data_IF_988931742161
#
_entry.id   IF_988931742161
#
_cell.length_a   1.000
_cell.length_b   1.000
_cell.length_c   1.000
_cell.angle_alpha   90.00
_cell.angle_beta   90.00
_cell.angle_gamma   90.00
#
_symmetry.space_group_name_H-M   'P 1'
#
loop_
_entity.id
_entity.type
_entity.pdbx_description
1 polymer ?
#
# COMPACT_ATOMS: atom_id res chain seq x y z
N UNK A 1 -10.98 -2.67 -13.53
CA UNK A 1 -10.11 -1.31 -12.46
C UNK A 1 -8.50 -1.06 -13.09
N UNK A 2 -7.40 -2.13 -13.37
CA UNK A 2 -6.95 -1.85 -13.86
C UNK A 2 -6.29 -0.83 -14.56
N UNK A 3 -7.59 -0.11 -15.74
CA UNK A 3 -8.11 1.40 -16.45
C UNK A 3 -7.64 2.53 -15.47
N UNK A 4 -8.20 1.98 -14.41
CA UNK A 4 -7.77 3.25 -13.23
C UNK A 4 -6.92 3.00 -12.60
N UNK A 5 -5.70 2.26 -12.64
CA UNK A 5 -4.60 2.11 -11.79
C UNK A 5 -3.98 3.58 -11.45
N UNK A 6 -3.45 4.59 -12.06
CA UNK A 6 -3.15 5.60 -11.99
C UNK A 6 -4.06 6.88 -10.74
N UNK A 7 -5.55 6.72 -11.09
CA UNK A 7 -6.45 7.52 -10.81
C UNK A 7 -6.52 6.70 -8.96
N UNK A 8 -6.54 5.65 -9.21
CA UNK A 8 -7.26 5.18 -7.92
C UNK A 8 -8.43 4.73 -7.33
N UNK A 9 -9.35 5.70 -8.33
CA UNK A 9 -10.97 5.71 -8.33
C UNK A 9 -11.35 5.02 -9.63
N UNK A 10 -12.25 4.27 -9.14
CA UNK A 10 -13.14 3.95 -10.60
C UNK A 10 -14.59 3.80 -9.92
N UNK A 11 -15.86 4.81 -10.75
CA UNK A 11 -17.35 4.58 -10.39
C UNK A 11 -18.13 3.81 -11.75
N UNK A 12 -18.80 3.38 -11.09
CA UNK A 12 -19.61 2.55 -12.42
C UNK A 12 -21.33 2.85 -11.95
N UNK A 13 -22.09 3.17 -12.53
CA UNK A 13 -23.41 3.55 -12.36
C UNK A 13 -23.41 1.38 -12.28
N UNK A 14 -25.38 1.79 -11.41
CA UNK A 14 -25.74 0.42 -11.10
C UNK A 14 -25.93 -0.62 -12.69
N UNK A 15 -26.48 -0.20 -13.25
CA UNK A 15 -26.95 -0.10 -14.90
C UNK A 15 -25.71 -0.48 -15.63
N UNK A 16 -24.56 0.17 -15.81
CA UNK A 16 -23.08 -0.38 -16.20
C UNK A 16 -22.74 -1.56 -15.03
N UNK A 17 -22.62 -1.57 -14.18
CA UNK A 17 -22.34 -2.55 -13.20
C UNK A 17 -22.76 -3.83 -13.29
N UNK A 18 -24.04 -4.18 -13.61
CA UNK A 18 -25.09 -5.44 -13.78
C UNK A 18 -24.64 -5.61 -15.14
N UNK A 19 -24.79 -4.73 -16.06
CA UNK A 19 -24.36 -5.16 -17.64
C UNK A 19 -22.97 -5.86 -17.62
N UNK A 20 -21.48 -5.26 -16.88
CA UNK A 20 -20.31 -6.19 -17.34
C UNK A 20 -19.88 -6.92 -16.67
N UNK A 21 -20.98 -7.34 -15.56
CA UNK A 21 -20.81 -8.19 -14.65
C UNK A 21 -21.74 -9.32 -14.79
N UNK A 22 -22.28 -9.37 -16.27
CA UNK A 22 -23.92 -10.08 -16.04
C UNK A 22 -24.52 -10.34 -15.45
N UNK A 23 -25.04 -9.29 -14.87
CA UNK A 23 -25.55 -10.11 -13.33
C UNK A 23 -27.05 -10.10 -13.45
N UNK A 24 -27.51 -11.29 -13.26
CA UNK A 24 -29.03 -11.78 -13.32
C UNK A 24 -29.89 -10.59 -12.39
N UNK A 25 -30.67 -9.76 -13.41
CA UNK A 25 -32.01 -9.33 -13.06
C UNK A 25 -32.78 -10.14 -11.57
N UNK A 26 -32.61 -10.80 -11.31
CA UNK A 26 -33.47 -11.90 -10.20
C UNK A 26 -32.66 -11.62 -8.98
N UNK A 27 -31.47 -11.29 -9.39
CA UNK A 27 -30.89 -10.69 -8.25
C UNK A 27 -31.02 -9.78 -6.69
N UNK A 28 -31.06 -10.29 -5.32
CA UNK A 28 -31.93 -8.67 -4.23
C UNK A 28 -30.48 -8.43 -4.35
N UNK A 29 -30.24 -6.59 -3.92
CA UNK A 29 -29.42 -6.19 -3.37
C UNK A 29 -28.50 -6.81 -2.15
N UNK A 30 -28.93 -7.62 -1.67
CA UNK A 30 -28.18 -8.59 -0.29
C UNK A 30 -27.77 -9.93 -1.08
N UNK A 31 -28.13 -10.08 -2.29
CA UNK A 31 -27.33 -11.33 -3.31
C UNK A 31 -26.29 -10.98 -4.04
N UNK A 32 -26.35 -9.44 -4.23
CA UNK A 32 -24.95 -8.79 -5.24
C UNK A 32 -24.19 -9.06 -4.11
N UNK A 33 -24.33 -8.57 -2.69
CA UNK A 33 -23.47 -8.24 -1.45
C UNK A 33 -22.71 -9.61 -1.25
N UNK A 34 -23.64 -10.85 -1.28
CA UNK A 34 -23.45 -12.05 -0.75
C UNK A 34 -22.00 -12.58 -2.23
N UNK A 35 -22.36 -12.46 -3.14
CA UNK A 35 -22.21 -13.24 -4.37
C UNK A 35 -21.60 -12.56 -5.44
N UNK A 36 -21.17 -11.12 -5.17
CA UNK A 36 -20.70 -10.17 -6.15
C UNK A 36 -19.66 -9.46 -5.24
N UNK A 37 -19.98 -8.53 -4.46
CA UNK A 37 -19.32 -7.67 -3.93
C UNK A 37 -18.08 -8.23 -3.25
N UNK A 38 -18.58 -9.25 -2.32
CA UNK A 38 -17.69 -10.05 -1.29
C UNK A 38 -16.88 -11.05 -1.74
N UNK A 39 -17.05 -11.82 -2.74
CA UNK A 39 -15.69 -12.39 -3.78
C UNK A 39 -15.33 -11.38 -4.13
N UNK A 40 -15.17 -10.42 -4.75
CA UNK A 40 -14.58 -8.90 -6.19
C UNK A 40 -13.81 -8.64 -4.73
N UNK A 41 -14.44 -8.47 -2.92
CA UNK A 41 -13.22 -7.89 -2.52
C UNK A 41 -12.68 -8.95 -1.87
N UNK A 42 -12.45 -10.57 -1.79
CA UNK A 42 -11.67 -11.49 -1.54
C UNK A 42 -10.38 -11.35 -2.29
N UNK A 43 -10.56 -11.19 -3.71
CA UNK A 43 -10.15 -11.88 -5.05
C UNK A 43 -9.22 -10.42 -5.18
N UNK A 44 -9.31 -9.30 -5.41
CA UNK A 44 -9.32 -8.31 -5.97
C UNK A 44 -8.11 -7.37 -4.58
N UNK A 45 -8.52 -7.61 -3.52
CA UNK A 45 -7.76 -7.52 -2.48
C UNK A 45 -5.62 -7.19 -1.92
N UNK A 46 -6.09 -8.57 -2.71
CA UNK A 46 -4.31 -9.11 -3.06
C UNK A 46 -3.76 -8.61 -4.37
N UNK A 47 -4.52 -8.13 -5.19
CA UNK A 47 -4.11 -6.96 -6.23
C UNK A 47 -3.95 -5.66 -6.06
N UNK A 48 -4.81 -4.79 -5.94
CA UNK A 48 -5.24 -3.92 -5.80
C UNK A 48 -5.35 -3.11 -3.81
N UNK A 49 -4.25 -2.70 -3.51
CA UNK A 49 -3.55 -2.04 -2.20
C UNK A 49 -4.78 -1.47 -1.68
N UNK A 50 -5.10 -0.93 -0.65
CA UNK A 50 -6.10 -0.36 -0.32
C UNK A 50 -7.27 -0.57 -0.71
N UNK A 51 -8.04 -1.42 -1.24
CA UNK A 51 -9.05 -1.88 -2.30
C UNK A 51 -10.58 -1.50 -1.20
N UNK A 52 -11.18 -0.70 -1.34
CA UNK A 52 -12.82 0.03 -0.75
C UNK A 52 -13.13 -0.13 -1.70
N UNK A 53 -14.62 -1.51 -1.33
CA UNK A 53 -15.88 -0.57 -2.57
C UNK A 53 -17.02 0.01 -1.56
N UNK A 54 -17.53 1.06 -2.29
CA UNK A 54 -18.87 1.89 -1.61
C UNK A 54 -19.98 1.99 -2.37
N UNK A 55 -20.74 1.86 -1.62
CA UNK A 55 -22.40 1.98 -2.63
C UNK A 55 -22.52 3.09 -2.51
N UNK A 56 -22.79 4.11 -3.54
CA UNK A 56 -23.55 5.13 -4.01
C UNK A 56 -25.06 5.11 -3.83
N UNK A 57 -25.27 5.94 -2.69
CA UNK A 57 -27.22 5.93 -2.64
C UNK A 57 -27.71 7.11 -3.30
N UNK A 58 -28.87 6.84 -3.83
CA UNK A 58 -29.73 7.95 -4.34
C UNK A 58 -30.66 8.93 -3.47
N UNK A 59 -30.78 9.90 -4.08
CA UNK A 59 -31.76 10.59 -3.42
C UNK A 59 -33.33 10.34 -3.08
N UNK A 60 -33.75 9.14 -3.37
CA UNK A 60 -35.34 8.91 -3.38
C UNK A 60 -35.75 7.94 -2.60
N UNK A 61 -36.94 7.49 -2.11
CA UNK A 61 -37.65 6.76 -0.91
C UNK A 61 -36.63 5.41 -0.89
N UNK A 62 -36.45 5.07 0.24
CA UNK A 62 -35.81 3.71 0.48
C UNK A 62 -34.17 4.22 0.29
N UNK A 63 -33.55 5.27 -0.27
CA UNK A 63 -31.67 5.16 -0.23
C UNK A 63 -31.93 4.33 -1.17
N UNK A 64 -32.11 4.45 -2.42
CA UNK A 64 -31.87 2.84 -4.28
C UNK A 64 -30.38 3.25 -4.26
N UNK A 65 -29.60 2.45 -4.05
CA UNK A 65 -28.32 1.48 -4.82
C UNK A 65 -28.63 2.36 -6.04
N UNK A 66 -27.44 3.52 -6.87
CA UNK A 66 -27.03 4.40 -7.83
C UNK A 66 -26.20 3.65 -8.32
N UNK A 67 -25.32 2.92 -8.02
CA UNK A 67 -24.07 2.33 -8.52
C UNK A 67 -22.87 2.15 -7.39
N UNK A 68 -21.83 1.47 -7.64
CA UNK A 68 -20.65 1.46 -7.00
C UNK A 68 -19.84 2.08 -7.19
N UNK A 69 -18.23 2.29 -6.09
CA UNK A 69 -17.42 3.08 -6.24
C UNK A 69 -16.31 2.64 -5.23
N UNK A 70 -15.00 2.12 -6.60
CA UNK A 70 -14.07 1.26 -6.35
C UNK A 70 -13.16 2.54 -5.58
N UNK A 71 -12.37 2.45 -4.64
CA UNK A 71 -10.94 2.86 -4.33
C UNK A 71 -10.25 2.27 -4.00
N UNK A 72 -8.61 2.59 -4.11
CA UNK A 72 -7.63 1.65 -3.82
C UNK A 72 -6.22 2.99 -4.26
N UNK A 73 -5.43 2.56 -3.83
CA UNK A 73 -4.00 3.46 -3.43
C UNK A 73 -3.61 3.30 -5.58
N UNK A 74 -3.42 4.72 -5.65
CA UNK A 74 -2.96 4.62 -7.24
C UNK A 74 -1.40 4.09 -7.59
N UNK A 75 -1.18 3.41 -8.56
CA UNK A 75 -0.06 2.78 -8.78
C UNK A 75 1.22 3.94 -9.43
N UNK A 76 1.82 3.85 -9.91
CA UNK A 76 3.07 4.80 -10.48
C UNK A 76 2.83 4.72 -12.45
N UNK A 77 2.73 5.53 -12.97
CA UNK A 77 2.45 5.31 -14.53
C UNK A 77 3.55 4.82 -14.70
N UNK A 78 4.66 4.68 -14.54
CA UNK A 78 6.00 3.85 -15.04
C UNK A 78 6.20 2.60 -14.07
N UNK A 79 5.64 1.87 -13.35
CA UNK A 79 5.56 1.01 -13.15
C UNK A 79 5.65 -0.33 -13.75
N UNK A 80 6.28 -1.17 -13.79
CA UNK A 80 5.83 -2.54 -14.21
C UNK A 80 5.21 -3.24 -12.92
N UNK A 81 3.56 -2.66 -12.97
CA UNK A 81 2.84 -3.25 -11.95
C UNK A 81 1.62 -4.83 -12.66
N UNK A 82 2.41 -5.24 -13.24
CA UNK A 82 1.58 -6.87 -13.75
C UNK A 82 2.09 -7.44 -13.15
N UNK A 83 1.25 -8.25 -12.45
CA UNK A 83 1.62 -9.32 -11.65
C UNK A 83 1.76 -10.52 -12.29
N UNK A 84 2.93 -11.08 -11.99
CA UNK A 84 3.82 -12.14 -12.96
C UNK A 84 3.40 -13.28 -12.81
N UNK A 85 2.37 -13.80 -12.14
CA UNK A 85 1.62 -14.72 -11.47
C UNK A 85 -0.15 -14.53 -10.89
N UNK A 86 -1.09 -15.22 -10.88
CA UNK A 86 -2.27 -14.58 -9.95
C UNK A 86 -1.79 -15.20 -8.89
N UNK A 87 -2.18 -13.99 -7.83
CA UNK A 87 -2.36 -14.79 -6.67
C UNK A 87 -2.94 -15.62 -6.25
N UNK A 88 -2.30 -16.79 -5.41
CA UNK A 88 -2.80 -17.56 -4.27
C UNK A 88 -4.03 -17.58 -3.74
N UNK A 89 -4.63 -18.58 -3.62
CA UNK A 89 -5.96 -18.60 -2.26
C UNK A 89 -5.38 -17.79 -1.19
N UNK A 90 -3.76 -18.61 -0.31
CA UNK A 90 -3.52 -18.26 0.31
C UNK A 90 -2.92 -16.73 0.60
N UNK A 91 -2.54 -16.05 -0.06
CA UNK A 91 -2.30 -14.88 -0.31
C UNK A 91 -2.97 -13.83 -0.74
N UNK A 92 -4.13 -14.48 -0.88
CA UNK A 92 -5.64 -13.49 -1.04
C UNK A 92 -6.00 -13.47 0.49
N UNK A 93 -6.35 -14.42 1.24
CA UNK A 93 -6.54 -14.04 2.50
C UNK A 93 -5.99 -13.62 3.17
N UNK A 94 -4.28 -13.98 2.68
CA UNK A 94 -3.71 -13.13 3.76
C UNK A 94 -4.00 -11.27 3.36
N UNK A 95 -3.75 -11.14 2.16
CA UNK A 95 -3.81 -9.89 1.95
C UNK A 95 -5.40 -9.33 2.57
N UNK A 96 -6.39 -10.44 2.54
CA UNK A 96 -7.93 -9.83 2.89
C UNK A 96 -7.92 -9.36 4.64
N UNK A 97 -6.77 -9.87 5.27
CA UNK A 97 -7.03 -10.03 6.89
C UNK A 97 -5.68 -9.04 6.77
N UNK A 98 -4.83 -8.71 6.31
CA UNK A 98 -4.31 -7.26 6.58
C UNK A 98 -5.10 -6.25 6.54
N UNK A 99 -5.90 -6.08 5.35
CA UNK A 99 -6.65 -5.04 4.74
C UNK A 99 -7.73 -5.07 5.86
N UNK A 100 -8.40 -6.17 6.25
CA UNK A 100 -9.37 -5.79 7.27
C UNK A 100 -9.01 -5.26 8.91
N UNK A 101 -7.49 -5.40 9.09
CA UNK A 101 -6.88 -5.42 10.17
C UNK A 101 -6.83 -3.68 10.19
N UNK A 102 -6.26 -3.13 8.85
CA UNK A 102 -6.04 -1.96 8.21
C UNK A 102 -7.45 -0.82 8.75
N UNK A 103 -8.58 -1.41 8.58
CA UNK A 103 -10.26 -0.91 8.94
C UNK A 103 -10.19 -0.87 10.26
N UNK A 104 -10.25 -1.79 10.80
CA UNK A 104 -10.10 -2.20 12.54
C UNK A 104 -9.70 -0.69 13.10
N UNK A 105 -8.22 -0.88 12.98
CA UNK A 105 -7.31 0.22 13.10
C UNK A 105 -7.93 1.77 13.19
N UNK A 106 -8.63 2.01 12.03
CA UNK A 106 -9.22 3.93 11.41
C UNK A 106 -9.90 3.62 11.85
N UNK A 107 -11.19 2.66 12.57
CA UNK A 107 -12.56 2.76 13.40
C UNK A 107 -12.53 3.86 14.31
N UNK A 108 -12.66 4.74 14.70
CA UNK A 108 -12.64 5.43 15.33
C UNK A 108 -13.30 5.04 16.81
N UNK A 109 -12.51 5.00 17.61
CA UNK A 109 -12.85 4.24 18.96
C UNK A 109 -14.09 4.92 19.67
N UNK A 110 -14.36 3.62 20.00
CA UNK A 110 -16.36 3.56 20.22
C UNK A 110 -16.78 3.95 21.73
N UNK A 111 -15.75 4.11 22.37
CA UNK A 111 -15.14 4.30 24.23
C UNK A 111 -13.98 4.56 24.15
N UNK A 112 -13.97 5.95 25.26
CA UNK A 112 -12.95 6.54 25.96
C UNK A 112 -11.82 5.48 26.41
N UNK A 113 -11.94 4.53 26.45
CA UNK A 113 -10.77 3.22 26.62
C UNK A 113 -10.02 2.99 25.75
N UNK A 114 -11.00 2.97 24.89
CA UNK A 114 -10.15 2.46 23.29
C UNK A 114 -9.55 3.84 22.88
N UNK A 115 -9.69 4.93 23.23
CA UNK A 115 -8.79 6.32 23.04
C UNK A 115 -7.66 5.99 23.54
N UNK A 116 -7.94 5.91 25.13
CA UNK A 116 -6.67 5.89 25.58
C UNK A 116 -5.98 4.55 25.15
N UNK A 117 -6.31 3.41 24.78
CA UNK A 117 -5.23 2.46 24.50
C UNK A 117 -4.54 2.47 22.89
N UNK A 118 -4.94 3.57 22.00
CA UNK A 118 -4.69 4.06 20.57
C UNK A 118 -4.07 4.86 21.11
N UNK A 119 -3.67 5.80 21.69
CA UNK A 119 -3.37 7.34 21.96
C UNK A 119 -1.76 6.65 22.81
N UNK A 120 -1.90 5.47 24.15
CA UNK A 120 -0.80 4.68 24.86
C UNK A 120 0.02 3.71 23.39
N UNK A 121 -0.14 3.38 22.25
CA UNK A 121 -0.03 2.93 21.08
C UNK A 121 0.90 3.72 20.14
N UNK A 122 0.08 5.07 19.73
CA UNK A 122 0.98 6.14 19.14
C UNK A 122 1.80 6.27 19.86
N UNK A 123 2.01 6.81 21.23
CA UNK A 123 2.85 7.21 22.16
C UNK A 123 4.60 6.15 21.50
N UNK A 124 3.98 4.70 21.84
CA UNK A 124 4.97 3.58 21.83
C UNK A 124 6.16 3.71 20.48
N UNK A 125 5.35 3.93 19.64
CA UNK A 125 5.59 3.68 17.99
C UNK A 125 6.35 5.35 17.69
N UNK A 126 5.65 5.98 18.42
CA UNK A 126 6.60 7.14 18.33
C UNK A 126 8.38 7.11 18.72
N UNK A 127 8.20 6.67 20.54
CA UNK A 127 9.60 6.33 20.81
C UNK A 127 10.14 5.35 19.97
N UNK A 128 9.71 4.24 19.12
CA UNK A 128 10.72 3.32 18.65
C UNK A 128 11.07 3.77 17.12
N UNK A 129 10.26 4.58 16.73
CA UNK A 129 10.85 5.40 15.18
C UNK A 129 12.12 6.66 15.86
N UNK A 130 12.16 6.81 17.30
CA UNK A 130 13.09 8.11 17.38
C UNK A 130 14.71 7.26 18.15
N UNK A 131 14.25 5.76 18.56
CA UNK A 131 15.56 5.08 18.58
C UNK A 131 15.73 4.76 17.23
N UNK A 132 14.44 4.42 16.07
CA UNK A 132 15.66 3.66 14.87
C UNK A 132 15.83 4.84 14.07
N UNK A 133 15.72 6.45 14.41
CA UNK A 133 16.13 7.56 14.24
C UNK A 133 17.79 7.81 14.57
N UNK A 134 17.72 7.53 15.88
CA UNK A 134 19.03 8.07 16.54
C UNK A 134 20.12 6.42 16.42
N UNK A 135 19.85 5.38 16.21
CA UNK A 135 20.62 4.41 15.62
C UNK A 135 21.13 4.96 14.05
N UNK A 136 20.16 5.30 12.89
CA UNK A 136 20.51 5.63 11.67
C UNK A 136 21.72 6.60 11.76
N UNK A 137 21.30 7.31 12.73
CA UNK A 137 22.20 9.13 12.62
C UNK A 137 23.49 8.39 13.02
N UNK A 138 23.94 7.49 14.27
CA UNK A 138 24.53 6.42 14.91
C UNK A 138 25.95 6.12 13.76
N UNK A 139 25.23 5.49 13.58
CA UNK A 139 25.96 4.06 11.91
C UNK A 139 25.93 5.60 10.85
N UNK A 140 25.46 6.59 10.35
CA UNK A 140 25.77 7.28 9.46
C UNK A 140 27.30 7.85 10.39
N UNK A 141 27.05 8.57 11.38
CA UNK A 141 28.41 8.95 12.13
C UNK A 141 29.62 7.93 12.45
N UNK A 142 29.58 6.59 12.25
CA UNK A 142 30.57 5.78 12.49
C UNK A 142 31.26 5.28 10.92
N UNK A 143 30.33 5.35 10.20
CA UNK A 143 30.90 5.26 8.40
C UNK A 143 31.58 6.73 8.25
N UNK A 144 30.96 7.73 8.62
CA UNK A 144 31.81 8.66 8.11
C UNK A 144 33.30 9.03 8.77
N UNK A 145 33.52 8.34 10.13
CA UNK A 145 34.41 8.46 10.97
C UNK A 145 35.35 7.32 10.73
N UNK A 146 34.90 6.10 10.16
CA UNK A 146 35.92 5.68 9.22
C UNK A 146 36.40 5.64 7.95
N UNK A 147 35.43 6.27 7.31
CA UNK A 147 36.29 6.51 5.79
C UNK A 147 36.92 7.93 6.01
N UNK A 148 37.08 9.40 7.47
CA UNK A 148 38.12 9.97 7.79
C UNK A 148 39.60 9.10 8.54
N UNK A 149 39.35 7.75 8.97
CA UNK A 149 40.42 7.56 9.50
C UNK A 149 41.21 6.14 8.11
N UNK A 150 40.52 5.94 7.74
CA UNK A 150 40.42 5.04 6.21
C UNK A 150 41.58 6.24 4.89
N UNK A 151 40.92 7.27 5.45
CA UNK A 151 42.22 8.90 4.77
C UNK A 151 43.44 9.05 5.56
N UNK A 152 43.33 8.91 6.85
CA UNK A 152 44.76 9.70 7.37
C UNK A 152 45.58 8.50 7.47
N UNK A 153 45.74 6.75 7.22
CA UNK A 153 46.76 6.17 7.21
C UNK A 153 47.46 5.37 5.79
N UNK A 154 46.68 5.92 5.10
CA UNK A 154 47.54 5.49 3.62
C UNK A 154 47.85 6.78 3.04
N UNK A 155 49.43 6.69 3.19
CA UNK A 155 50.69 7.45 2.30
C UNK A 155 49.87 7.98 1.25
N UNK A 156 50.39 9.59 0.85
CA UNK A 156 49.85 10.28 0.09
C UNK A 156 50.40 9.62 -1.50
N UNK A 157 51.45 9.19 -1.63
CA UNK A 157 52.05 8.27 -2.80
C UNK A 157 51.25 7.38 -3.53
N UNK A 158 50.85 6.43 -2.51
CA UNK A 158 50.02 5.16 -2.31
C UNK A 158 48.61 5.55 -3.28
N UNK A 159 47.97 6.79 -2.30
CA UNK A 159 46.95 7.20 -3.48
C UNK A 159 47.06 7.60 -4.63
N UNK A 160 47.97 8.26 -5.01
CA UNK A 160 48.34 8.79 -6.35
C UNK A 160 48.63 7.88 -7.03
N UNK A 161 49.31 6.67 -6.92
CA UNK A 161 49.78 5.79 -8.04
C UNK A 161 48.01 5.23 -8.09
N UNK A 162 47.40 5.19 -6.96
CA UNK A 162 45.84 4.08 -7.07
C UNK A 162 44.98 4.87 -8.25
N UNK A 163 45.15 6.29 -7.82
CA UNK A 163 44.29 7.00 -8.57
C UNK A 163 44.36 6.97 -10.43
N UNK A 164 45.74 6.98 -10.78
CA UNK A 164 46.04 7.24 -11.56
C UNK A 164 46.26 5.86 -12.46
N UNK A 165 45.89 4.50 -11.87
CA UNK A 165 45.48 3.35 -12.56
C UNK A 165 44.33 2.97 -12.46
N UNK A 166 43.16 3.53 -11.89
CA UNK A 166 41.98 3.67 -11.94
C UNK A 166 41.77 4.42 -13.28
N UNK A 167 42.31 5.37 -13.14
CA UNK A 167 42.12 6.18 -14.39
C UNK A 167 42.80 6.19 -15.76
N UNK A 168 43.40 5.10 -15.61
CA UNK A 168 43.86 4.51 -16.89
C UNK A 168 42.97 3.35 -17.48
N UNK A 169 42.04 2.50 -16.39
CA UNK A 169 41.08 1.46 -16.45
C UNK A 169 39.72 1.94 -16.83
N UNK A 170 39.56 2.91 -17.33
CA UNK A 170 38.03 3.58 -17.57
C UNK A 170 38.00 4.46 -18.77
N UNK A 171 39.47 4.63 -19.72
CA UNK A 171 39.88 5.16 -20.77
C UNK A 171 39.76 4.17 -21.79
N UNK A 172 38.59 3.21 -22.37
CA UNK A 172 38.60 3.03 -23.21
C UNK A 172 37.09 2.85 -23.71
#
# INVERSE_FOLDING_TARGET
>A
LKQYRTKGIAYFSKEDFHELLDIPKSYRESDINKKIIKPIRQELTAIFKGLTIQKRYGKGRGKPVIGYQFTFKPEIKKSDDFNKHAPTKEEQNKALELANQQVQSEKAPTSLQEKIKEQKRKLELLQQLEKLEREQNTQNKENNAQKSEINSDIPSELKKDLLDNLQNLFKD
#
